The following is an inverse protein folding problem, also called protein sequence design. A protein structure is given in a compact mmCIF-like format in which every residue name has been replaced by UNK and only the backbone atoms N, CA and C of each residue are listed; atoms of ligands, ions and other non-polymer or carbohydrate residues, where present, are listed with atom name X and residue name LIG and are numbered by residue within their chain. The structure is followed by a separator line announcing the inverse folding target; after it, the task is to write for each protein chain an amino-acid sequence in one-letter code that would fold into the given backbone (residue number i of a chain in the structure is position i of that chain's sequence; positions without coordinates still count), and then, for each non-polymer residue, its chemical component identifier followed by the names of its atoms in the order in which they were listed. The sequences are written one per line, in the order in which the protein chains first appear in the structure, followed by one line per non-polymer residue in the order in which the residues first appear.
data_IF_146726004306
#
_entry.id   IF_146726004306
#
_cell.length_a   1.000
_cell.length_b   1.000
_cell.length_c   1.000
_cell.angle_alpha   90.00
_cell.angle_beta   90.00
_cell.angle_gamma   90.00
#
_symmetry.space_group_name_H-M   'P 1'
#
loop_
_entity.id
_entity.type
_entity.pdbx_description
1 polymer ?
#
# COMPACT_ATOMS: atom_id res chain seq x y z
N UNK A 1 17.47 -6.39 -3.48
CA UNK A 1 15.80 -6.21 -4.27
C UNK A 1 16.41 -7.01 -5.25
N UNK A 2 17.62 -7.90 -5.88
CA UNK A 2 17.98 -9.32 -6.12
C UNK A 2 17.22 -10.07 -5.63
N UNK A 3 17.84 -10.79 -4.51
CA UNK A 3 17.87 -11.90 -3.81
C UNK A 3 15.97 -12.10 -3.44
N UNK A 4 15.22 -10.78 -3.18
CA UNK A 4 14.05 -10.72 -2.95
C UNK A 4 13.54 -10.89 -4.25
N UNK A 5 13.88 -10.61 -5.75
CA UNK A 5 13.17 -11.24 -7.13
C UNK A 5 13.43 -12.60 -7.30
N UNK A 6 14.67 -13.43 -7.07
CA UNK A 6 15.60 -14.65 -6.95
C UNK A 6 14.62 -15.33 -6.32
N UNK A 7 14.16 -15.29 -4.84
CA UNK A 7 12.79 -15.67 -4.03
C UNK A 7 12.09 -15.49 -4.93
N UNK A 8 11.45 -15.32 -5.84
CA UNK A 8 10.17 -15.19 -6.65
C UNK A 8 9.26 -13.73 -6.31
N UNK A 9 9.58 -13.07 -5.27
CA UNK A 9 8.64 -11.96 -4.80
C UNK A 9 8.39 -10.86 -5.72
N UNK A 10 7.17 -10.38 -6.05
CA UNK A 10 7.13 -9.61 -6.89
C UNK A 10 7.50 -8.05 -6.53
N UNK A 11 7.61 -7.22 -7.48
CA UNK A 11 8.38 -5.76 -6.88
C UNK A 11 7.62 -4.78 -7.95
N UNK A 12 7.07 -3.89 -7.20
CA UNK A 12 5.74 -2.74 -8.01
C UNK A 12 6.60 -1.83 -7.83
N UNK A 13 5.87 -0.68 -7.76
CA UNK A 13 6.30 1.08 -8.41
C UNK A 13 5.87 1.53 -7.32
N UNK A 14 6.62 2.73 -6.57
CA UNK A 14 6.10 3.41 -5.91
C UNK A 14 6.93 5.16 -5.60
N UNK A 15 6.78 5.10 -7.00
CA UNK A 15 7.51 6.55 -7.80
C UNK A 15 8.84 6.58 -7.11
N UNK A 16 9.44 7.44 -7.87
CA UNK A 16 11.11 7.46 -7.53
C UNK A 16 11.35 8.74 -6.43
N UNK A 17 10.94 9.55 -6.18
CA UNK A 17 10.98 10.70 -5.20
C UNK A 17 9.39 10.44 -3.95
N UNK A 18 8.59 9.47 -4.05
CA UNK A 18 7.99 9.16 -2.96
C UNK A 18 6.73 10.57 -3.23
N UNK A 19 6.58 10.78 -4.21
CA UNK A 19 5.58 12.51 -5.09
C UNK A 19 4.28 12.18 -4.67
N UNK A 20 3.33 13.38 -4.14
CA UNK A 20 2.34 12.95 -3.43
C UNK A 20 1.37 13.30 -5.17
N UNK A 21 0.38 12.11 -5.45
CA UNK A 21 0.20 12.19 -6.69
C UNK A 21 -1.43 12.69 -7.24
N UNK A 22 -2.23 12.99 -6.06
CA UNK A 22 -3.48 13.52 -6.12
C UNK A 22 -3.46 14.76 -6.62
N UNK A 23 -2.18 15.78 -6.07
CA UNK A 23 -2.28 17.20 -6.34
C UNK A 23 -2.37 17.67 -7.55
N UNK A 24 -2.89 18.79 -8.10
CA UNK A 24 -2.72 19.16 -9.33
C UNK A 24 -1.76 20.51 -9.25
N UNK A 25 -1.52 20.98 -8.44
CA UNK A 25 -0.58 21.90 -7.73
C UNK A 25 1.24 21.31 -7.67
N UNK A 26 1.80 21.57 -8.93
CA UNK A 26 3.46 20.98 -9.05
C UNK A 26 4.07 21.19 -8.07
N UNK A 27 3.96 22.60 -7.29
CA UNK A 27 4.63 22.49 -6.34
C UNK A 27 4.14 21.51 -4.47
N UNK A 28 3.34 21.03 -4.71
CA UNK A 28 2.48 20.33 -3.87
C UNK A 28 3.11 18.92 -4.38
N UNK A 29 3.81 18.40 -5.72
CA UNK A 29 3.98 16.94 -5.67
C UNK A 29 4.88 16.50 -5.37
N UNK A 30 6.12 17.69 -4.83
CA UNK A 30 7.21 17.18 -3.72
C UNK A 30 7.44 18.17 -2.73
N UNK A 31 7.93 18.21 -1.68
CA UNK A 31 8.82 19.26 -0.79
C UNK A 31 9.48 20.14 -1.41
N UNK A 32 10.42 19.51 -2.00
CA UNK A 32 11.57 20.08 -2.80
C UNK A 32 10.98 21.03 -3.89
N UNK A 33 9.81 21.21 -4.48
CA UNK A 33 9.16 22.15 -5.25
C UNK A 33 8.58 23.46 -4.70
N UNK A 34 8.57 22.95 -3.52
CA UNK A 34 8.27 24.58 -2.34
C UNK A 34 8.76 25.14 -2.36
N UNK A 35 10.23 24.77 -1.88
CA UNK A 35 11.47 25.69 -1.63
C UNK A 35 12.81 25.83 -2.78
N UNK A 36 12.13 25.14 -3.82
CA UNK A 36 12.98 25.55 -5.35
C UNK A 36 12.16 25.15 -6.69
N UNK A 37 11.12 26.01 -6.75
CA UNK A 37 10.03 25.73 -7.77
C UNK A 37 10.69 25.85 -9.24
N UNK A 38 12.17 26.52 -9.03
CA UNK A 38 12.50 26.71 -10.59
C UNK A 38 13.17 25.26 -10.95
N UNK A 39 13.07 24.10 -9.97
CA UNK A 39 13.41 22.55 -10.70
C UNK A 39 12.23 22.09 -11.36
N UNK A 40 11.36 22.94 -11.02
CA UNK A 40 10.07 22.42 -11.83
C UNK A 40 10.24 22.21 -13.59
N UNK A 41 10.64 23.70 -13.60
CA UNK A 41 11.10 24.07 -15.37
C UNK A 41 10.06 24.13 -15.94
N UNK A 42 8.71 24.69 -15.45
CA UNK A 42 7.70 24.67 -16.19
C UNK A 42 6.36 23.86 -16.02
N UNK A 43 6.71 22.50 -15.85
CA UNK A 43 6.34 21.35 -15.67
C UNK A 43 5.23 21.45 -14.68
N UNK A 44 3.99 20.97 -15.54
CA UNK A 44 2.54 20.27 -14.83
C UNK A 44 2.73 19.67 -13.80
N UNK A 45 1.27 19.52 -12.63
CA UNK A 45 2.06 18.36 -11.84
C UNK A 45 1.67 16.80 -12.36
N UNK A 46 0.70 16.70 -13.53
CA UNK A 46 0.72 15.47 -13.89
C UNK A 46 2.15 15.37 -15.29
N UNK A 47 2.78 15.71 -15.36
CA UNK A 47 3.93 15.82 -16.67
C UNK A 47 5.30 15.15 -15.12
N UNK A 48 4.99 15.96 -13.68
CA UNK A 48 6.24 15.49 -12.74
C UNK A 48 5.77 14.36 -12.37
N UNK A 49 4.62 14.02 -11.79
CA UNK A 49 3.60 12.77 -11.35
C UNK A 49 4.46 11.20 -12.40
N UNK A 50 3.77 11.51 -13.61
CA UNK A 50 4.46 10.68 -14.74
C UNK A 50 5.77 10.45 -14.97
N UNK A 51 6.71 11.37 -14.77
CA UNK A 51 8.34 11.42 -15.18
C UNK A 51 8.54 10.26 -14.04
N UNK A 52 7.93 10.63 -12.47
CA UNK A 52 8.54 10.70 -11.93
C UNK A 52 8.36 8.71 -11.20
N UNK A 53 7.44 8.17 -12.17
CA UNK A 53 6.77 7.09 -11.95
C UNK A 53 7.59 5.89 -13.65
N UNK A 54 7.83 6.43 -14.39
CA UNK A 54 8.26 6.41 -15.17
C UNK A 54 9.95 6.16 -14.90
N UNK A 55 10.66 6.94 -14.54
CA UNK A 55 11.71 6.93 -13.61
C UNK A 55 12.18 5.58 -13.02
N UNK A 56 10.87 5.57 -11.58
CA UNK A 56 11.21 4.43 -11.28
C UNK A 56 10.99 2.95 -12.04
N UNK A 57 9.83 2.80 -12.78
CA UNK A 57 9.85 1.66 -13.67
C UNK A 57 11.15 1.27 -14.35
N UNK A 58 11.67 2.62 -14.56
CA UNK A 58 13.07 2.51 -16.20
C UNK A 58 14.55 1.76 -14.73
N UNK A 59 14.45 2.68 -13.42
CA UNK A 59 15.24 1.69 -12.60
C UNK A 59 14.98 0.39 -12.45
N UNK A 60 14.07 0.05 -12.11
CA UNK A 60 13.33 -1.30 -11.58
C UNK A 60 13.87 -2.03 -12.83
N UNK A 61 13.50 -1.56 -14.02
CA UNK A 61 14.03 -2.49 -15.28
C UNK A 61 15.66 -2.53 -15.36
N UNK A 62 16.20 -1.38 -15.53
CA UNK A 62 17.70 -1.43 -16.00
C UNK A 62 17.84 -2.22 -14.89
N UNK A 63 17.98 -2.21 -13.46
CA UNK A 63 18.80 -2.74 -12.42
C UNK A 63 18.06 -4.29 -11.79
N UNK A 64 17.16 -4.82 -12.22
CA UNK A 64 16.49 -6.00 -11.61
C UNK A 64 16.06 -6.57 -12.94
N UNK A 65 16.38 -6.28 -14.39
CA UNK A 65 15.60 -7.32 -15.12
C UNK A 65 14.00 -7.24 -15.41
N UNK A 66 13.49 -6.81 -14.60
CA UNK A 66 11.96 -6.87 -15.08
C UNK A 66 11.50 -5.50 -14.95
N UNK A 67 9.91 -5.83 -15.34
CA UNK A 67 9.26 -4.83 -15.61
C UNK A 67 7.99 -4.49 -14.58
N UNK A 68 7.86 -3.15 -13.74
CA UNK A 68 6.14 -3.70 -12.85
C UNK A 68 5.30 -3.67 -13.33
N UNK A 69 4.41 -4.07 -13.06
CA UNK A 69 2.55 -3.95 -13.57
C UNK A 69 2.01 -3.72 -12.69
N UNK A 70 2.75 -3.32 -11.46
CA UNK A 70 1.64 -3.05 -10.22
C UNK A 70 2.09 -2.15 -9.75
N UNK A 71 1.24 -0.43 -9.06
CA UNK A 71 1.90 0.66 -8.43
C UNK A 71 1.09 0.95 -6.98
N UNK A 72 2.28 1.18 -6.00
CA UNK A 72 1.50 1.14 -4.62
C UNK A 72 1.81 2.60 -4.96
N UNK A 73 0.80 3.93 -4.36
CA UNK A 73 0.62 5.61 -4.39
C UNK A 73 1.52 5.77 -3.44
N UNK A 74 2.65 6.54 -3.21
CA UNK A 74 3.00 7.37 -1.82
C UNK A 74 1.64 7.63 -1.37
N UNK A 75 1.93 6.95 0.21
CA UNK A 75 0.15 7.72 0.72
C UNK A 75 -0.88 6.85 0.12
N UNK A 76 -1.31 6.35 1.13
CA UNK A 76 -2.97 5.76 1.34
C UNK A 76 -4.33 7.00 1.07
N UNK A 77 -4.88 6.49 0.87
CA UNK A 77 -6.17 7.73 0.18
C UNK A 77 -7.18 7.21 1.00
N UNK A 78 -8.24 7.67 1.41
CA UNK A 78 -9.53 7.13 1.69
C UNK A 78 -10.61 6.78 0.53
N UNK A 79 -10.52 7.56 -0.49
CA UNK A 79 -11.24 7.54 -1.17
C UNK A 79 -10.09 6.92 -2.71
N UNK A 80 -8.95 6.19 -2.73
CA UNK A 80 -8.02 6.26 -3.37
C UNK A 80 -7.85 6.71 -4.53
N UNK A 81 -7.92 6.65 -5.75
CA UNK A 81 -8.09 7.33 -6.99
C UNK A 81 -9.49 7.65 -7.74
N UNK A 82 -11.04 7.43 -6.63
CA UNK A 82 -12.01 7.75 -7.40
C UNK A 82 -11.89 9.34 -7.33
N UNK A 83 -12.66 9.77 -8.72
CA UNK A 83 -12.64 11.27 -9.59
C UNK A 83 -11.12 11.44 -10.12
N UNK A 84 -10.25 10.42 -10.21
CA UNK A 84 -8.88 10.80 -10.76
C UNK A 84 -8.95 9.84 -12.02
N UNK A 85 -9.75 9.56 -13.35
CA UNK A 85 -9.50 9.00 -14.64
C UNK A 85 -8.27 9.61 -15.20
N UNK A 86 -8.03 10.98 -15.04
CA UNK A 86 -6.47 10.94 -15.48
C UNK A 86 -5.46 10.26 -15.56
N UNK A 87 -5.40 10.34 -13.80
CA UNK A 87 -4.39 9.36 -13.32
C UNK A 87 -4.41 7.67 -13.63
N UNK A 88 -5.47 7.42 -13.24
CA UNK A 88 -5.69 5.89 -13.83
C UNK A 88 -5.73 4.97 -15.49
N UNK A 89 -5.73 6.07 -16.39
CA UNK A 89 -5.00 6.20 -17.84
C UNK A 89 -3.78 6.57 -17.60
N UNK A 90 -3.15 7.32 -17.04
CA UNK A 90 -1.79 7.42 -17.26
C UNK A 90 -1.24 6.28 -16.44
N UNK A 91 -1.51 5.42 -15.51
CA UNK A 91 -0.91 4.40 -15.33
C UNK A 91 -1.20 3.41 -16.00
N UNK A 92 -2.30 3.06 -16.85
CA UNK A 92 -2.44 1.56 -17.36
C UNK A 92 -1.63 2.24 -19.02
N UNK A 93 -1.40 3.31 -19.33
CA UNK A 93 -0.79 4.02 -20.45
C UNK A 93 0.69 3.36 -20.03
N UNK A 94 1.35 3.61 -19.23
CA UNK A 94 2.85 3.04 -18.49
C UNK A 94 2.95 1.74 -18.27
N UNK A 95 1.82 1.08 -18.25
CA UNK A 95 1.93 -0.73 -18.13
C UNK A 95 1.33 -1.08 -16.99
N UNK A 96 0.94 -0.31 -16.21
CA UNK A 96 0.45 -1.02 -15.05
C UNK A 96 -1.22 -1.38 -15.09
N UNK A 97 -1.46 -2.77 -14.30
CA UNK A 97 -2.87 -3.39 -14.65
C UNK A 97 -3.22 -3.22 -13.19
N UNK A 98 -2.42 -2.73 -12.10
CA UNK A 98 -3.31 -2.67 -10.98
C UNK A 98 -2.81 -1.52 -10.14
N UNK A 99 -3.24 -1.19 -8.85
CA UNK A 99 -3.02 -0.05 -7.78
C UNK A 99 -3.35 -0.06 -6.59
N UNK A 100 -2.55 0.16 -5.89
CA UNK A 100 -2.73 -0.01 -4.16
C UNK A 100 -2.98 1.26 -3.73
N UNK A 101 -3.85 2.02 -3.67
CA UNK A 101 -4.08 3.36 -3.50
C UNK A 101 -4.79 3.58 -2.32
N UNK A 102 -6.36 2.91 -2.06
CA UNK A 102 -7.36 3.13 -0.86
C UNK A 102 -6.53 3.04 0.30
N UNK A 103 -6.90 3.43 1.12
CA UNK A 103 -6.07 3.35 2.50
C UNK A 103 -7.42 3.76 3.47
N UNK A 104 -8.73 2.55 4.15
CA UNK A 104 -9.56 3.03 4.41
C UNK A 104 -9.68 3.42 5.93
N UNK A 105 -10.62 4.29 6.43
CA UNK A 105 -10.36 4.75 7.74
C UNK A 105 -10.88 4.07 8.98
N UNK A 106 -10.48 3.67 9.73
CA UNK A 106 -10.65 3.70 11.19
C UNK A 106 -10.84 4.61 12.32
N UNK A 107 -11.47 4.25 13.56
CA UNK A 107 -11.55 5.02 14.74
C UNK A 107 -9.94 5.62 15.25
N UNK A 108 -9.47 6.32 15.32
CA UNK A 108 -8.37 7.00 15.79
C UNK A 108 -7.99 6.71 17.56
N UNK A 109 -7.01 5.63 18.35
CA UNK A 109 -7.18 6.12 19.65
C UNK A 109 -5.90 7.36 19.93
N UNK A 110 -5.97 7.64 21.76
CA UNK A 110 -5.36 8.57 21.66
C UNK A 110 -3.89 7.55 21.74
N UNK A 111 -2.49 9.01 21.46
CA UNK A 111 -0.74 8.02 21.09
C UNK A 111 -0.65 8.19 22.45
N UNK A 112 -0.23 7.02 22.42
CA UNK A 112 0.71 6.43 23.85
C UNK A 112 -0.38 5.56 24.98
N UNK A 113 -1.98 5.57 24.11
CA UNK A 113 -3.01 4.89 24.87
C UNK A 113 -2.95 3.44 24.01
N UNK A 114 -3.11 1.99 24.93
CA UNK A 114 -3.37 1.32 24.38
C UNK A 114 -5.17 1.36 24.04
N UNK A 115 -5.13 0.35 22.48
CA UNK A 115 -5.95 0.23 21.77
C UNK A 115 -7.63 0.07 22.37
N UNK A 116 -8.60 0.64 22.66
CA UNK A 116 -9.73 0.05 23.03
C UNK A 116 -10.08 -1.12 22.65
N UNK A 117 -11.46 -1.91 22.83
CA UNK A 117 -12.61 -3.10 22.40
C UNK A 117 -12.78 -1.91 20.66
N UNK A 118 -13.51 -1.09 21.21
CA UNK A 118 -13.87 -0.04 19.88
C UNK A 118 -13.06 0.13 18.52
N UNK A 119 -11.63 0.55 18.73
CA UNK A 119 -10.92 0.80 18.44
C UNK A 119 -10.30 -0.45 17.10
N UNK A 120 -10.37 -1.77 17.65
CA UNK A 120 -9.97 -2.97 17.05
C UNK A 120 -11.74 -2.95 15.99
N UNK A 121 -12.64 -3.11 16.89
CA UNK A 121 -14.06 -3.32 15.84
C UNK A 121 -13.72 -2.68 14.77
N UNK A 122 -13.81 -0.99 14.92
CA UNK A 122 -13.36 -0.23 13.95
C UNK A 122 -12.73 -0.33 12.60
N UNK A 123 -11.14 -0.94 13.05
CA UNK A 123 -10.48 -1.73 12.05
C UNK A 123 -11.15 -2.86 11.43
N UNK A 124 -11.39 -3.51 12.26
CA UNK A 124 -12.11 -5.46 11.54
C UNK A 124 -13.40 -4.49 10.49
N UNK A 125 -14.17 -3.31 11.13
CA UNK A 125 -15.00 -3.06 9.97
C UNK A 125 -14.65 -2.77 8.79
N UNK A 126 -13.52 -1.58 8.82
CA UNK A 126 -13.00 -1.17 8.25
C UNK A 126 -12.26 -2.21 6.97
N UNK A 127 -11.82 -2.83 6.94
CA UNK A 127 -11.57 -4.69 6.24
C UNK A 127 -12.62 -4.59 5.40
N UNK A 128 -14.04 -4.56 5.17
CA UNK A 128 -15.27 -4.61 4.27
C UNK A 128 -14.50 -3.10 3.42
N UNK A 129 -13.86 -2.31 3.28
CA UNK A 129 -13.56 -1.34 2.31
C UNK A 129 -12.60 -1.44 1.66
N UNK A 130 -11.44 -2.45 2.32
CA UNK A 130 -10.18 -2.60 1.74
C UNK A 130 -10.60 -3.96 0.81
N UNK A 131 -11.61 -4.15 0.30
CA UNK A 131 -11.70 -5.41 -0.97
C UNK A 131 -11.37 -4.79 -2.29
N UNK A 132 -10.62 -5.60 -2.93
CA UNK A 132 -10.61 -5.24 -4.48
C UNK A 132 -11.57 -4.95 -5.29
N UNK A 133 -11.31 -3.97 -5.78
CA UNK A 133 -12.20 -3.71 -7.25
C UNK A 133 -12.03 -3.07 -8.51
N UNK A 134 -12.44 -2.80 -9.63
CA UNK A 134 -12.20 -2.18 -10.69
C UNK A 134 -12.46 -0.82 -10.65
N UNK A 135 -12.04 -0.20 -11.00
CA UNK A 135 -12.46 1.67 -11.41
C UNK A 135 -13.24 1.17 -12.96
N UNK A 136 -13.97 2.56 -13.45
CA UNK A 136 -14.50 2.70 -14.53
C UNK A 136 -13.60 2.34 -15.73
N UNK A 137 -11.98 2.50 -15.70
CA UNK A 137 -11.30 2.67 -16.09
C UNK A 137 -11.00 1.16 -16.88
N UNK A 138 -11.06 0.59 -15.66
CA UNK A 138 -10.57 -0.83 -15.86
C UNK A 138 -9.51 -1.03 -15.16
N UNK A 139 -8.76 -0.04 -14.59
CA UNK A 139 -7.97 -0.22 -13.87
C UNK A 139 -7.54 -1.13 -12.22
N UNK A 140 -7.46 -2.24 -11.59
CA UNK A 140 -7.41 -2.90 -11.19
C UNK A 140 -7.73 -1.85 -9.22
N UNK A 141 -7.98 -1.79 -8.60
CA UNK A 141 -7.61 -1.30 -6.96
C UNK A 141 -7.57 -2.57 -6.03
N UNK A 142 -6.79 -2.63 -5.52
CA UNK A 142 -6.05 -3.40 -4.18
C UNK A 142 -5.85 -2.70 -2.52
N UNK A 143 -6.52 -2.20 -2.12
CA UNK A 143 -6.89 -1.37 -1.01
C UNK A 143 -5.73 -2.16 -0.07
N UNK A 144 -5.13 -0.88 0.65
CA UNK A 144 -4.47 -1.43 2.18
C UNK A 144 -5.58 -2.06 2.88
N UNK A 145 -4.54 -2.47 3.57
CA UNK A 145 -5.40 -2.84 5.23
C UNK A 145 -5.24 -1.71 6.19
N UNK A 146 -6.33 -1.72 6.78
CA UNK A 146 -7.26 -0.43 7.43
C UNK A 146 -6.06 0.32 8.59
N UNK A 147 -4.82 -0.95 9.22
CA UNK A 147 -3.84 -0.65 9.60
C UNK A 147 -2.51 -0.84 9.26
N UNK A 148 -1.38 -0.09 9.98
CA UNK A 148 -0.13 -0.05 8.93
C UNK A 148 0.77 0.19 10.33
N UNK A 149 1.92 0.03 9.94
CA UNK A 149 3.11 -0.06 11.12
C UNK A 149 3.06 1.31 11.27
N UNK A 150 3.32 1.97 10.17
CA UNK A 150 3.41 3.32 10.24
C UNK A 150 2.11 4.05 11.34
N UNK A 151 1.07 3.70 11.31
CA UNK A 151 0.09 4.00 11.80
C UNK A 151 -0.12 3.54 13.16
N UNK A 152 0.26 2.65 13.66
CA UNK A 152 0.53 1.97 14.83
C UNK A 152 1.23 2.41 15.29
N UNK A 153 2.62 2.26 15.25
CA UNK A 153 4.23 3.12 15.70
C UNK A 153 4.11 4.46 15.55
N UNK A 154 4.25 5.08 14.74
CA UNK A 154 4.97 6.46 14.56
C UNK A 154 3.54 7.33 14.80
N UNK A 155 1.90 7.07 14.44
CA UNK A 155 1.27 8.05 14.31
C UNK A 155 0.47 7.50 16.13
N UNK A 156 0.21 6.20 16.58
CA UNK A 156 -0.15 6.33 17.48
C UNK A 156 0.95 5.66 19.06
N UNK A 157 1.84 5.56 18.59
CA UNK A 157 2.99 4.80 19.40
C UNK A 157 2.54 3.25 20.28
N UNK A 158 1.92 2.89 19.55
CA UNK A 158 1.34 1.33 19.95
C UNK A 158 2.81 0.65 20.55
N UNK A 159 2.47 -0.39 21.21
CA UNK A 159 3.70 -1.39 21.65
C UNK A 159 3.28 -2.61 20.49
N UNK A 160 3.99 -3.06 20.36
CA UNK A 160 4.13 -4.46 19.40
C UNK A 160 2.82 -5.27 19.73
N UNK A 161 2.40 -5.51 20.77
CA UNK A 161 1.55 -6.76 21.30
C UNK A 161 -0.01 -6.05 20.43
N UNK A 162 -0.21 -4.77 20.68
CA UNK A 162 -1.27 -3.88 20.28
C UNK A 162 -1.35 -4.44 18.63
N UNK A 163 -0.44 -4.21 18.03
CA UNK A 163 -0.01 -4.13 16.51
C UNK A 163 -0.54 -5.58 16.39
N UNK A 164 0.39 -6.70 17.04
CA UNK A 164 -0.05 -8.14 16.43
C UNK A 164 -1.30 -8.27 16.77
N UNK A 165 -2.05 -8.12 17.93
CA UNK A 165 -3.53 -7.96 17.74
C UNK A 165 -4.19 -7.50 16.83
N UNK A 166 -4.04 -6.29 16.04
CA UNK A 166 -4.88 -5.38 15.02
C UNK A 166 -4.71 -6.61 13.74
N UNK A 167 -3.35 -6.62 13.19
CA UNK A 167 -3.12 -7.57 12.36
C UNK A 167 -3.33 -8.88 12.50
N UNK A 168 -3.04 -9.61 13.63
CA UNK A 168 -4.24 -10.45 13.97
C UNK A 168 -5.55 -10.68 13.85
N UNK A 169 -6.63 -10.14 14.18
CA UNK A 169 -7.73 -9.78 14.26
C UNK A 169 -8.06 -9.89 12.68
N UNK A 170 -7.26 -8.83 11.83
CA UNK A 170 -7.67 -8.57 10.40
C UNK A 170 -7.54 -9.72 9.51
N UNK A 171 -6.61 -10.08 9.46
CA UNK A 171 -6.36 -11.70 9.24
C UNK A 171 -7.43 -12.87 9.50
N UNK A 172 -7.77 -12.87 10.75
CA UNK A 172 -8.69 -13.72 10.89
C UNK A 172 -10.16 -13.01 10.22
N UNK A 173 -10.81 -12.24 10.21
CA UNK A 173 -11.41 -11.72 9.35
C UNK A 173 -11.51 -11.56 8.28
N UNK A 174 -10.29 -12.10 7.38
CA UNK A 174 -10.18 -12.37 5.84
C UNK A 174 -10.17 -13.54 5.55
N UNK A 175 -9.69 -14.21 6.66
CA UNK A 175 -9.94 -16.29 6.38
C UNK A 175 -11.57 -16.24 6.42
N UNK A 176 -11.92 -16.06 7.42
CA UNK A 176 -13.88 -15.84 8.11
C UNK A 176 -14.67 -15.53 6.49
N UNK A 177 -14.14 -14.67 5.93
CA UNK A 177 -15.15 -13.70 5.23
C UNK A 177 -14.76 -14.45 3.61
N UNK A 178 -13.63 -15.10 3.46
CA UNK A 178 -12.59 -15.27 2.29
C UNK A 178 -12.48 -13.94 1.40
N UNK A 179 -11.78 -13.38 2.02
CA UNK A 179 -11.75 -11.95 1.94
C UNK A 179 -10.09 -11.69 1.81
N UNK A 180 -9.77 -10.24 1.11
CA UNK A 180 -8.49 -10.20 0.73
C UNK A 180 -7.48 -9.47 1.93
N UNK A 181 -6.65 -9.23 2.51
CA UNK A 181 -6.00 -9.20 3.52
C UNK A 181 -4.66 -7.98 2.87
N UNK A 182 -4.45 -7.05 2.41
CA UNK A 182 -3.48 -6.66 1.82
C UNK A 182 -2.41 -5.82 3.03
N UNK A 183 -1.12 -6.91 3.54
CA UNK A 183 -0.67 -6.35 4.29
C UNK A 183 0.37 -4.96 4.59
N UNK A 184 0.22 -3.78 4.75
CA UNK A 184 1.07 -2.77 4.86
C UNK A 184 1.96 -2.75 6.05
N UNK A 185 2.99 -2.75 5.43
CA UNK A 185 4.48 -2.16 6.16
C UNK A 185 5.57 -1.82 5.55
N UNK A 186 6.43 -0.96 6.51
CA UNK A 186 7.66 -0.60 6.34
C UNK A 186 8.74 -1.31 6.41
N UNK A 187 9.77 -1.47 5.41
CA UNK A 187 11.07 -2.18 6.49
C UNK A 187 11.57 -1.68 7.41
N UNK A 188 11.84 -0.29 7.14
CA UNK A 188 12.64 1.16 8.40
C UNK A 188 11.89 1.22 9.70
N UNK A 189 10.13 0.51 9.88
CA UNK A 189 9.50 0.98 10.83
C UNK A 189 9.51 -0.73 11.68
N UNK A 190 9.37 -1.57 10.74
CA UNK A 190 9.44 -2.88 11.13
C UNK A 190 10.74 -3.43 12.21
N UNK A 191 11.70 -2.69 11.21
CA UNK A 191 13.56 -3.49 11.72
C UNK A 191 13.24 -2.79 13.24
N UNK A 192 12.82 -1.20 13.64
CA UNK A 192 13.34 -0.95 14.99
C UNK A 192 11.60 -1.60 16.19
N UNK A 193 10.97 -1.50 15.28
CA UNK A 193 9.49 -1.90 16.22
C UNK A 193 9.23 -3.27 16.68
N UNK A 194 9.55 -4.23 15.40
CA UNK A 194 9.32 -5.61 15.21
C UNK A 194 10.12 -6.36 15.09
N UNK A 195 11.71 -6.03 15.53
CA UNK A 195 13.46 -6.44 15.01
C UNK A 195 13.29 -8.19 14.64
N UNK A 196 12.65 -9.21 15.63
CA UNK A 196 12.21 -9.95 15.23
C UNK A 196 11.14 -10.95 14.35
N UNK A 197 10.54 -10.12 13.40
CA UNK A 197 9.67 -10.24 12.39
C UNK A 197 8.56 -10.76 13.24
N UNK A 198 7.86 -10.63 14.08
CA UNK A 198 6.76 -11.39 14.88
C UNK A 198 5.67 -11.81 14.33
N UNK A 199 4.97 -10.21 13.61
CA UNK A 199 3.96 -9.86 12.74
C UNK A 199 3.81 -10.43 11.77
N UNK A 200 5.05 -10.53 10.96
CA UNK A 200 5.37 -11.46 9.47
C UNK A 200 4.84 -13.22 9.99
N UNK A 201 5.64 -13.49 11.18
CA UNK A 201 5.70 -14.89 11.18
C UNK A 201 4.60 -15.38 11.78
N UNK A 202 3.69 -13.91 12.57
CA UNK A 202 1.83 -14.93 12.56
C UNK A 202 1.11 -14.74 11.99
N UNK A 203 1.87 -13.63 10.75
CA UNK A 203 0.36 -13.79 9.57
C UNK A 203 0.96 -15.39 9.01
N UNK A 204 2.09 -15.60 8.81
CA UNK A 204 2.45 -16.91 7.60
C UNK A 204 1.61 -18.26 8.63
N UNK A 205 2.04 -18.08 9.93
CA UNK A 205 1.64 -19.05 10.73
C UNK A 205 -0.16 -19.15 10.82
N UNK A 206 -0.49 -18.23 11.09
CA UNK A 206 -2.48 -18.29 11.18
C UNK A 206 -2.86 -19.04 9.58
N UNK A 207 -2.27 -18.40 8.20
CA UNK A 207 -2.59 -19.01 7.05
C UNK A 207 -2.12 -20.70 6.98
N UNK A 208 -0.74 -20.86 7.35
CA UNK A 208 -0.14 -22.12 6.93
C UNK A 208 -1.40 -22.90 8.16
N UNK A 209 -1.86 -22.91 9.27
CA UNK A 209 -2.91 -23.39 9.84
C UNK A 209 -4.28 -23.51 9.55
N UNK A 210 -4.30 -22.21 8.32
CA UNK A 210 -5.64 -22.64 7.31
C UNK A 210 -5.65 -22.52 5.91
N UNK A 211 -4.76 -23.56 5.40
CA UNK A 211 -4.00 -23.71 4.22
C UNK A 211 -5.50 -24.11 3.09
N UNK A 212 -5.96 -24.81 3.34
CA UNK A 212 -7.83 -25.36 2.59
C UNK A 212 -8.08 -23.95 2.64
N UNK A 213 -7.80 -22.91 3.33
CA UNK A 213 -9.33 -21.61 3.42
C UNK A 213 -8.29 -20.16 2.89
N UNK A 214 -7.14 -20.40 3.15
CA UNK A 214 -6.35 -19.01 3.17
C UNK A 214 -4.72 -19.35 2.15
N UNK A 215 -4.31 -18.38 1.31
CA UNK A 215 -2.81 -18.49 0.74
C UNK A 215 -2.64 -17.12 1.30
N UNK A 216 -0.87 -17.09 1.06
CA UNK A 216 -0.59 -15.65 1.01
C UNK A 216 0.47 -15.57 -0.57
N UNK A 217 -0.12 -14.49 -1.10
CA UNK A 217 -0.26 -14.36 -2.72
C UNK A 217 0.75 -13.05 -2.94
N UNK A 218 0.86 -13.24 -4.02
CA UNK A 218 1.47 -11.47 -4.25
C UNK A 218 0.37 -10.43 -4.59
N UNK A 219 0.33 -9.36 -4.89
CA UNK A 219 -0.65 -8.26 -5.65
C UNK A 219 -1.13 -8.41 -6.94
N UNK A 220 -0.49 -8.76 -7.89
CA UNK A 220 -0.58 -9.36 -8.99
C UNK A 220 -1.18 -10.66 -9.46
N UNK A 221 -0.69 -11.59 -8.36
CA UNK A 221 -2.27 -12.53 -8.69
C UNK A 221 -3.40 -12.47 -8.05
N UNK A 222 -3.02 -11.40 -7.02
CA UNK A 222 -5.22 -10.56 -6.69
C UNK A 222 -5.54 -9.96 -7.91
N UNK A 223 -5.15 -9.67 -8.37
CA UNK A 223 -5.00 -8.59 -9.89
C UNK A 223 -6.03 -9.07 -10.53
N UNK A 224 -4.78 -10.34 -11.23
CA UNK A 224 -5.82 -11.16 -12.16
C UNK A 224 -6.98 -11.98 -11.76
N UNK A 225 -7.20 -11.93 -10.56
CA UNK A 225 -8.16 -13.28 -10.44
C UNK A 225 -9.37 -11.85 -10.30
N UNK A 226 -9.23 -10.88 -10.49
CA UNK A 226 -10.49 -9.75 -10.37
C UNK A 226 -10.69 -8.94 -11.97
N UNK A 227 -9.65 -8.79 -12.71
CA UNK A 227 -9.41 -8.07 -13.67
C UNK A 227 -10.72 -9.10 -14.84
#
# INVERSE_FOLDING_TARGET
LKEIIEMGHPVGNHTYDHVYVLTRDPKQVQFRFRRAPWLLRGRTAEQVIEQNIAMASQAIKTRLGITPNGFRTPGGFYTGLNGRPDLQKMLQKQGFSWVSSVYPRHLSGKPKVAPGPEIYNSIIAAQKQAQPFVYPTGLVEIPMSPISDVTAFRTHYWKLEYFLKAVRLGVEWAIQERAVFDFLAHPSCLVVEDPECETIRMVCERVKQQKDRAEIVGLDQIASRIA
#
